data_IF_422260349974
#
_entry.id   IF_422260349974
#
_cell.length_a   1.000
_cell.length_b   1.000
_cell.length_c   1.000
_cell.angle_alpha   90.00
_cell.angle_beta   90.00
_cell.angle_gamma   90.00
#
_symmetry.space_group_name_H-M   'P 1'
#
loop_
_entity.id
_entity.type
_entity.pdbx_description
1 polymer ?
#
# COMPACT_ATOMS: atom_id res chain seq x y z
N UNK A 1 16.30 12.01 6.61
CA UNK A 1 16.02 10.79 6.08
C UNK A 1 15.07 10.16 5.60
N UNK A 2 13.36 10.92 5.40
CA UNK A 2 12.57 10.52 5.23
C UNK A 2 12.12 10.33 3.50
N UNK A 3 13.01 11.05 2.95
CA UNK A 3 12.75 11.28 1.08
C UNK A 3 13.42 9.73 0.85
N UNK A 4 14.64 9.74 1.85
CA UNK A 4 15.77 8.14 1.63
C UNK A 4 14.32 6.82 1.58
N UNK A 5 13.74 6.81 2.61
CA UNK A 5 12.55 5.56 2.65
C UNK A 5 11.26 5.69 1.63
N UNK A 6 11.02 6.81 1.72
CA UNK A 6 10.17 7.12 0.33
C UNK A 6 10.34 6.89 -0.81
N UNK A 7 11.90 6.89 -1.36
CA UNK A 7 12.39 6.81 -2.44
C UNK A 7 12.29 4.88 -2.22
N UNK A 8 12.84 4.64 -1.23
CA UNK A 8 13.04 3.18 -0.68
C UNK A 8 12.13 2.40 -1.56
N UNK A 9 10.68 2.71 -1.09
CA UNK A 9 9.52 2.08 -1.06
C UNK A 9 8.81 1.77 -2.53
N UNK A 10 9.39 3.70 -3.14
CA UNK A 10 8.78 3.46 -4.23
C UNK A 10 9.50 2.58 -5.15
N UNK A 11 10.84 2.31 -4.92
CA UNK A 11 11.43 1.07 -5.41
C UNK A 11 10.87 -0.17 -5.72
N UNK A 12 10.86 -0.73 -4.10
CA UNK A 12 10.35 -1.78 -3.79
C UNK A 12 8.72 -1.93 -4.48
N UNK A 13 8.22 -1.30 -4.63
CA UNK A 13 6.97 -1.48 -5.83
C UNK A 13 7.33 -1.23 -7.36
N UNK A 14 8.43 -0.30 -8.15
CA UNK A 14 9.19 -0.75 -9.07
C UNK A 14 9.23 -1.77 -9.04
N UNK A 15 10.19 -2.96 -8.23
CA UNK A 15 10.50 -4.28 -8.46
C UNK A 15 9.29 -4.87 -8.01
N UNK A 16 8.25 -4.46 -8.17
CA UNK A 16 7.18 -5.37 -8.31
C UNK A 16 6.53 -5.79 -9.35
N UNK A 17 6.90 -4.60 -10.24
CA UNK A 17 5.89 -4.66 -11.77
C UNK A 17 7.37 -5.15 -12.92
N UNK A 18 8.75 -5.42 -12.23
CA UNK A 18 9.44 -5.71 -13.00
C UNK A 18 9.50 -7.41 -12.47
N UNK A 19 8.90 -7.80 -11.55
CA UNK A 19 9.01 -9.20 -10.71
C UNK A 19 7.89 -9.82 -11.57
N UNK A 20 6.75 -8.78 -11.76
CA UNK A 20 5.63 -9.38 -12.34
C UNK A 20 5.44 -9.46 -14.24
N UNK A 21 6.15 -8.53 -14.73
CA UNK A 21 6.44 -9.17 -16.34
C UNK A 21 7.86 -9.73 -16.84
N UNK A 22 8.61 -10.15 -15.81
CA UNK A 22 9.34 -11.02 -16.09
C UNK A 22 9.53 -13.14 -15.68
N UNK A 23 8.29 -13.10 -15.21
CA UNK A 23 7.38 -14.64 -15.33
C UNK A 23 6.71 -14.67 -16.11
N UNK A 24 6.83 -15.38 -17.23
CA UNK A 24 6.28 -16.06 -17.92
C UNK A 24 4.86 -16.77 -18.02
N UNK A 25 5.02 -18.05 -17.11
CA UNK A 25 4.10 -19.07 -16.51
C UNK A 25 2.88 -17.87 -15.57
N UNK A 26 2.05 -18.53 -16.10
CA UNK A 26 0.62 -17.22 -14.78
C UNK A 26 0.31 -17.50 -14.07
N UNK A 27 0.49 -19.26 -13.44
CA UNK A 27 0.26 -19.05 -12.44
C UNK A 27 1.02 -19.23 -10.86
N UNK A 28 2.42 -18.97 -11.66
CA UNK A 28 3.84 -18.41 -11.21
C UNK A 28 3.81 -17.59 -10.85
N UNK A 29 3.31 -16.73 -11.92
CA UNK A 29 3.59 -14.74 -12.13
C UNK A 29 2.72 -14.41 -10.78
N UNK A 30 1.36 -15.08 -10.94
CA UNK A 30 0.13 -14.51 -10.10
C UNK A 30 0.73 -14.92 -8.45
N UNK A 31 0.80 -16.12 -8.33
CA UNK A 31 1.88 -16.44 -6.97
C UNK A 31 2.59 -15.56 -6.56
N UNK A 32 3.94 -15.52 -6.99
CA UNK A 32 4.81 -14.34 -6.58
C UNK A 32 4.59 -12.93 -6.59
N UNK A 33 3.94 -12.59 -7.19
CA UNK A 33 3.52 -11.20 -7.09
C UNK A 33 2.72 -10.99 -6.48
N UNK A 34 1.58 -11.66 -5.60
CA UNK A 34 1.02 -11.70 -4.74
C UNK A 34 2.05 -12.03 -3.45
N UNK A 35 2.89 -13.03 -3.30
CA UNK A 35 3.57 -12.74 -1.71
C UNK A 35 4.73 -11.80 -1.65
N UNK A 36 5.14 -11.06 -3.12
CA UNK A 36 6.01 -9.88 -3.41
C UNK A 36 4.82 -8.70 -2.35
N UNK A 37 3.52 -8.17 -3.19
CA UNK A 37 2.90 -7.26 -2.55
C UNK A 37 3.04 -7.17 -1.27
N UNK A 38 2.13 -8.25 -0.73
CA UNK A 38 2.07 -8.84 0.62
C UNK A 38 3.49 -8.04 1.91
N UNK A 39 4.93 -8.62 0.96
CA UNK A 39 5.92 -8.28 1.88
C UNK A 39 6.05 -6.96 1.65
N UNK A 40 5.67 -6.47 0.97
CA UNK A 40 5.94 -4.70 0.44
C UNK A 40 5.20 -4.09 1.20
N UNK A 41 3.72 -4.36 0.99
CA UNK A 41 3.05 -3.74 1.93
C UNK A 41 3.34 -3.62 3.40
N UNK A 42 3.31 -4.74 4.04
CA UNK A 42 3.89 -4.91 5.19
C UNK A 42 4.92 -3.57 5.54
N UNK A 43 6.06 -3.68 4.80
CA UNK A 43 7.07 -3.18 4.83
C UNK A 43 7.51 -1.81 4.53
N UNK A 44 6.13 -1.20 3.69
CA UNK A 44 6.35 0.55 3.49
C UNK A 44 5.96 1.19 4.52
N UNK A 45 5.19 0.38 5.52
CA UNK A 45 4.91 0.65 6.75
C UNK A 45 5.63 1.23 8.02
N UNK A 46 6.47 0.24 8.27
CA UNK A 46 8.41 0.43 9.16
C UNK A 46 8.98 1.41 8.43
N UNK A 47 8.91 1.23 7.20
CA UNK A 47 10.21 2.28 5.93
C UNK A 47 10.07 3.30 6.19
N UNK A 48 8.45 4.22 5.94
CA UNK A 48 8.10 5.10 5.99
C UNK A 48 7.48 5.68 7.61
N UNK A 49 7.02 5.57 8.62
CA UNK A 49 6.98 5.86 9.46
C UNK A 49 7.71 5.27 10.82
N UNK A 50 7.95 4.17 11.11
CA UNK A 50 8.97 3.93 12.14
C UNK A 50 10.30 4.26 12.24
N UNK A 51 11.31 3.87 11.04
CA UNK A 51 12.58 3.88 10.56
C UNK A 51 12.81 5.43 10.62
N UNK A 52 12.32 6.45 10.21
CA UNK A 52 12.49 7.49 9.80
C UNK A 52 12.40 8.47 10.91
N UNK A 53 11.79 8.05 12.18
CA UNK A 53 11.57 8.31 13.20
C UNK A 53 12.80 8.15 14.51
N UNK A 54 12.95 7.22 14.11
CA UNK A 54 14.38 6.39 14.98
C UNK A 54 15.71 7.03 14.74
N UNK A 55 15.55 7.34 13.76
CA UNK A 55 17.08 8.02 12.58
C UNK A 55 16.95 9.82 13.02
N UNK A 56 16.12 10.76 14.05
CA UNK A 56 16.01 11.67 14.48
C UNK A 56 15.77 12.61 13.06
N UNK A 57 15.61 13.84 13.37
CA UNK A 57 15.61 15.02 12.39
C UNK A 57 15.70 16.18 12.93
N UNK A 58 16.31 17.32 12.21
CA UNK A 58 16.32 18.54 12.65
C UNK A 58 14.84 19.21 12.62
N UNK A 59 14.16 18.57 11.61
CA UNK A 59 12.67 19.78 11.71
C UNK A 59 12.37 19.57 13.38
N UNK A 60 11.61 20.33 13.74
CA UNK A 60 10.77 20.29 15.11
C UNK A 60 9.70 19.64 15.28
N UNK A 61 9.52 18.68 15.72
CA UNK A 61 8.65 18.02 15.98
C UNK A 61 8.80 16.37 14.91
N UNK A 62 10.09 15.73 14.81
CA UNK A 62 10.65 15.11 14.48
C UNK A 62 10.63 13.60 15.18
N UNK A 63 10.49 14.19 16.49
CA UNK A 63 10.56 12.85 17.69
C UNK A 63 8.76 12.88 18.43
N UNK A 64 8.71 11.81 18.94
CA UNK A 64 7.68 10.87 19.14
C UNK A 64 6.58 10.36 18.43
N UNK A 65 5.63 10.20 18.83
CA UNK A 65 4.09 9.55 17.94
C UNK A 65 3.17 9.81 17.48
N UNK A 66 3.44 10.74 16.84
CA UNK A 66 1.95 11.98 16.11
C UNK A 66 0.86 11.32 15.28
N UNK A 67 0.76 10.29 15.79
CA UNK A 67 -0.55 9.38 14.92
C UNK A 67 -1.59 9.48 16.16
N UNK A 68 -1.12 9.74 17.59
CA UNK A 68 -2.34 9.19 18.71
C UNK A 68 -2.40 10.48 19.80
N UNK A 69 -1.45 11.26 19.38
CA UNK A 69 -2.02 12.19 20.47
C UNK A 69 -3.29 13.30 19.88
N UNK A 70 -4.19 13.11 21.18
CA UNK A 70 -5.36 13.72 20.75
C UNK A 70 -5.51 15.32 20.70
N UNK A 71 -4.42 15.64 20.51
CA UNK A 71 -4.45 17.73 20.77
C UNK A 71 -4.50 17.56 19.34
N UNK A 72 -3.69 16.41 18.66
CA UNK A 72 -2.72 16.90 16.83
C UNK A 72 -4.23 17.00 16.27
N UNK A 73 -4.77 16.64 16.10
CA UNK A 73 -6.38 16.37 14.75
C UNK A 73 -7.36 17.02 15.12
N UNK A 74 -8.19 18.41 14.72
CA UNK A 74 -9.10 18.96 15.27
C UNK A 74 -10.42 17.46 14.54
N UNK A 75 -11.47 18.50 15.41
CA UNK A 75 -12.69 17.04 15.02
C UNK A 75 -13.21 17.21 14.04
N UNK A 76 -12.80 18.09 13.08
CA UNK A 76 -13.54 18.03 11.32
C UNK A 76 -12.50 17.25 10.81
N UNK A 77 -10.74 17.17 10.87
CA UNK A 77 -9.93 16.78 10.47
C UNK A 77 -9.89 15.24 10.70
N UNK A 78 -10.60 14.77 11.62
CA UNK A 78 -10.91 13.22 12.19
C UNK A 78 -11.66 12.78 11.51
N UNK A 79 -13.13 13.68 11.50
CA UNK A 79 -14.02 13.12 10.34
C UNK A 79 -13.79 12.71 9.09
N UNK A 80 -12.93 13.98 8.40
CA UNK A 80 -12.32 13.77 7.28
C UNK A 80 -11.24 12.54 6.76
N UNK A 81 -10.38 12.15 7.34
CA UNK A 81 -9.76 11.28 7.54
C UNK A 81 -10.70 10.18 7.84
N UNK A 82 -11.53 9.46 8.38
CA UNK A 82 -11.88 8.76 8.60
C UNK A 82 -13.16 8.21 7.59
N UNK A 83 -13.69 9.19 7.47
CA UNK A 83 -14.59 8.97 6.23
C UNK A 83 -13.99 8.90 4.62
N UNK A 84 -12.93 9.34 4.49
CA UNK A 84 -11.88 9.12 3.21
C UNK A 84 -11.27 8.09 3.46
N UNK A 85 -10.89 7.38 4.63
CA UNK A 85 -10.42 5.97 4.70
C UNK A 85 -10.96 4.73 4.05
N UNK A 86 -12.46 4.63 4.92
CA UNK A 86 -13.66 4.24 4.83
C UNK A 86 -13.80 4.32 3.25
N UNK A 87 -13.85 5.26 2.42
CA UNK A 87 -14.77 5.54 0.88
C UNK A 87 -13.04 5.06 0.56
N UNK A 88 -11.40 5.37 0.46
CA UNK A 88 -11.05 4.14 -0.15
C UNK A 88 -10.58 3.02 -0.07
N UNK A 89 -11.31 2.17 1.29
CA UNK A 89 -11.53 0.65 1.20
C UNK A 89 -12.35 0.07 0.86
N UNK A 90 -13.55 1.11 0.81
CA UNK A 90 -14.86 0.69 -0.19
C UNK A 90 -14.46 1.00 -2.07
N UNK A 91 -13.98 2.14 -2.32
CA UNK A 91 -13.51 1.78 -3.87
C UNK A 91 -12.59 0.68 -4.17
N UNK A 92 -11.34 0.24 -2.94
CA UNK A 92 -10.94 -0.85 -3.86
C UNK A 92 -11.26 -2.27 -3.53
N UNK A 93 -12.77 -2.71 -2.61
CA UNK A 93 -13.35 -3.70 -2.61
C UNK A 93 -14.21 -3.48 -3.96
N UNK A 94 -14.84 -2.35 -4.38
CA UNK A 94 -15.46 -2.04 -5.69
C UNK A 94 -14.88 -2.45 -6.95
N UNK A 95 -13.71 -1.85 -7.10
CA UNK A 95 -12.49 -2.35 -7.95
C UNK A 95 -12.62 -3.74 -7.91
N UNK A 96 -12.42 -4.12 -7.08
CA UNK A 96 -11.89 -5.73 -6.40
C UNK A 96 -13.30 -6.71 -7.21
N UNK A 97 -14.24 -6.55 -7.11
CA UNK A 97 -15.72 -6.92 -7.33
C UNK A 97 -15.80 -6.80 -8.61
N UNK A 98 -15.19 -5.97 -9.52
CA UNK A 98 -15.22 -5.56 -11.23
C UNK A 98 -14.33 -6.84 -11.96
N UNK A 99 -12.83 -6.34 -11.25
CA UNK A 99 -12.01 -7.77 -11.55
C UNK A 99 -13.04 -8.82 -11.28
N UNK A 100 -13.23 -9.48 -10.32
CA UNK A 100 -13.57 -10.62 -10.29
C UNK A 100 -14.92 -10.88 -10.62
N UNK A 101 -15.14 -10.06 -11.35
CA UNK A 101 -16.58 -10.70 -12.25
C UNK A 101 -15.98 -10.69 -13.61
N UNK A 102 -14.99 -9.61 -13.90
CA UNK A 102 -14.44 -9.88 -15.63
C UNK A 102 -13.48 -10.98 -15.63
N UNK A 103 -12.83 -11.44 -14.82
CA UNK A 103 -12.68 -13.03 -15.13
C UNK A 103 -13.10 -13.69 -15.09
N UNK A 104 -14.18 -13.72 -13.96
CA UNK A 104 -15.25 -14.65 -14.08
C UNK A 104 -15.70 -14.92 -15.52
N UNK A 105 -16.52 -14.07 -16.31
CA UNK A 105 -16.82 -13.56 -17.71
C UNK A 105 -16.00 -14.19 -18.30
N UNK A 106 -14.48 -13.78 -18.61
CA UNK A 106 -13.75 -14.31 -19.30
C UNK A 106 -13.36 -15.75 -19.22
N UNK A 107 -13.27 -16.57 -18.31
CA UNK A 107 -13.42 -17.78 -18.00
C UNK A 107 -14.35 -18.57 -18.82
N UNK A 108 -15.61 -18.15 -18.75
CA UNK A 108 -16.68 -18.52 -19.23
C UNK A 108 -16.88 -18.30 -20.80
N UNK A 109 -16.18 -17.31 -21.17
CA UNK A 109 -16.22 -17.06 -22.96
C UNK A 109 -15.03 -17.95 -23.30
N UNK A 110 -13.77 -18.41 -22.82
CA UNK A 110 -12.73 -19.05 -22.92
C UNK A 110 -13.04 -20.62 -23.08
N UNK A 111 -14.36 -21.08 -22.76
CA UNK A 111 -15.26 -22.31 -22.57
C UNK A 111 -14.99 -23.15 -21.43
N UNK A 112 -14.05 -22.71 -20.75
CA UNK A 112 -13.65 -23.53 -19.54
C UNK A 112 -14.69 -23.43 -18.30
#
# INVERSE_FOLDING_TARGET
PKQTFALVALLMYGAYFVLRSSVREERLRARLAAVYNIVATILVFPLTFFLPRYLGGLHPGAEGTPAFRTEDISPLHRMVFYLSAVGFIALGIWIWQLRTRLDRIERRFAGE
#
